data_IF_276916928454
#
_entry.id   IF_276916928454
#
_cell.length_a   1.000
_cell.length_b   1.000
_cell.length_c   1.000
_cell.angle_alpha   90.00
_cell.angle_beta   90.00
_cell.angle_gamma   90.00
#
_symmetry.space_group_name_H-M   'P 1'
#
loop_
_entity.id
_entity.type
_entity.pdbx_description
1 polymer ?
#
# COMPACT_ATOMS: atom_id res chain seq x y z
N UNK A 1 -79.32 17.64 35.53
CA UNK A 1 -78.42 16.82 33.89
C UNK A 1 -78.07 16.00 34.37
N UNK A 2 -77.52 14.62 34.05
CA UNK A 2 -77.03 13.72 34.85
C UNK A 2 -75.64 13.31 34.10
N UNK A 3 -74.62 13.13 34.71
CA UNK A 3 -73.37 13.39 33.55
C UNK A 3 -73.06 11.67 32.90
N UNK A 4 -72.86 11.61 31.78
CA UNK A 4 -72.59 10.23 31.33
C UNK A 4 -70.98 9.10 31.63
N UNK A 5 -71.24 8.48 32.20
CA UNK A 5 -69.83 7.40 32.70
C UNK A 5 -69.80 6.49 31.58
N UNK A 6 -68.61 6.80 30.73
CA UNK A 6 -67.90 6.03 29.62
C UNK A 6 -66.51 5.32 30.03
N UNK A 7 -66.85 4.13 30.40
CA UNK A 7 -66.48 2.96 31.11
C UNK A 7 -65.35 2.44 29.80
N UNK A 8 -64.42 2.37 29.05
CA UNK A 8 -63.43 1.98 28.10
C UNK A 8 -62.33 0.86 28.58
N UNK A 9 -63.06 -0.39 28.70
CA UNK A 9 -62.62 -1.77 28.60
C UNK A 9 -61.18 -1.70 28.08
N UNK A 10 -59.93 -1.44 28.48
CA UNK A 10 -58.48 -1.28 28.23
C UNK A 10 -58.22 -3.24 27.53
N UNK A 11 -58.62 -3.88 26.77
CA UNK A 11 -57.89 -5.22 26.52
C UNK A 11 -56.70 -5.12 26.36
N UNK A 12 -56.22 -6.41 27.15
CA UNK A 12 -55.14 -6.88 27.12
C UNK A 12 -54.29 -7.89 26.00
N UNK A 13 -53.53 -6.96 24.99
CA UNK A 13 -53.12 -7.66 24.25
C UNK A 13 -51.33 -8.12 24.19
N UNK A 14 -51.77 -9.12 24.65
CA UNK A 14 -50.65 -10.00 25.21
C UNK A 14 -49.91 -10.32 23.31
N UNK A 15 -48.61 -9.67 23.65
CA UNK A 15 -47.64 -10.03 22.54
C UNK A 15 -46.92 -10.97 22.71
N UNK A 16 -46.44 -12.12 21.96
CA UNK A 16 -46.08 -13.43 21.96
C UNK A 16 -44.77 -12.80 21.30
N UNK A 17 -43.82 -12.56 22.16
CA UNK A 17 -42.40 -12.25 21.13
C UNK A 17 -41.71 -13.54 20.54
N UNK A 18 -41.81 -13.76 19.36
CA UNK A 18 -41.27 -14.91 18.53
C UNK A 18 -39.47 -13.97 18.21
N UNK A 19 -38.92 -14.82 19.26
CA UNK A 19 -37.35 -14.82 19.24
C UNK A 19 -36.94 -15.49 17.86
N UNK A 20 -36.45 -14.85 16.80
CA UNK A 20 -35.69 -15.09 15.76
C UNK A 20 -34.46 -15.24 16.31
N UNK A 21 -33.87 -16.45 16.62
CA UNK A 21 -32.44 -16.21 16.38
C UNK A 21 -31.89 -15.80 15.08
N UNK A 22 -31.14 -15.06 14.71
CA UNK A 22 -30.42 -15.02 13.86
C UNK A 22 -28.88 -15.38 14.22
N UNK A 23 -28.54 -16.49 13.44
CA UNK A 23 -27.49 -17.06 13.58
C UNK A 23 -26.52 -15.77 12.92
N UNK A 24 -25.71 -15.11 13.12
CA UNK A 24 -24.46 -15.18 12.23
C UNK A 24 -23.71 -15.57 12.50
N UNK A 25 -23.67 -16.45 11.17
CA UNK A 25 -22.69 -17.06 10.67
C UNK A 25 -20.91 -15.68 10.58
N UNK A 26 -20.43 -15.72 11.33
CA UNK A 26 -19.32 -14.87 11.20
C UNK A 26 -18.29 -15.47 10.50
N UNK A 27 -18.33 -14.84 8.97
CA UNK A 27 -17.45 -15.01 7.77
C UNK A 27 -15.99 -14.85 9.01
N UNK A 28 -15.37 -15.29 9.79
CA UNK A 28 -13.98 -15.11 9.68
C UNK A 28 -13.12 -14.90 8.47
N UNK A 29 -13.47 -13.90 7.37
CA UNK A 29 -12.14 -13.66 6.62
C UNK A 29 -10.32 -13.79 7.74
N UNK A 30 -10.58 -15.03 7.67
CA UNK A 30 -8.77 -15.79 7.64
C UNK A 30 -8.23 -15.33 6.81
N UNK A 31 -7.61 -13.86 6.85
CA UNK A 31 -6.18 -13.20 6.20
C UNK A 31 -5.12 -14.49 6.17
N UNK A 32 -5.30 -15.49 5.10
CA UNK A 32 -3.95 -16.41 5.42
C UNK A 32 -2.60 -15.38 5.76
N UNK A 33 -2.46 -15.13 6.62
CA UNK A 33 -0.83 -14.62 6.68
C UNK A 33 0.61 -15.50 5.70
N UNK A 34 0.54 -14.61 4.96
CA UNK A 34 1.85 -14.77 3.99
C UNK A 34 2.74 -15.34 4.64
N UNK A 35 3.11 -17.05 4.86
CA UNK A 35 4.39 -17.45 5.42
C UNK A 35 5.38 -16.50 4.97
N UNK A 36 5.97 -16.04 5.43
CA UNK A 36 7.81 -15.32 4.98
C UNK A 36 8.57 -16.16 4.70
N UNK A 37 9.33 -15.69 3.98
CA UNK A 37 10.55 -16.64 3.74
C UNK A 37 11.07 -16.98 4.63
N UNK A 38 11.57 -17.81 4.96
CA UNK A 38 13.29 -17.77 5.95
C UNK A 38 14.37 -17.55 5.42
N UNK A 39 14.91 -16.51 6.13
CA UNK A 39 16.19 -16.26 5.35
C UNK A 39 17.20 -17.44 5.35
N UNK A 40 18.04 -18.01 4.07
CA UNK A 40 19.46 -18.67 4.65
C UNK A 40 20.04 -18.07 5.41
N UNK A 41 20.60 -19.17 5.90
CA UNK A 41 22.09 -18.75 7.05
C UNK A 41 23.40 -18.23 6.16
N UNK A 42 23.91 -17.18 6.54
CA UNK A 42 24.99 -16.19 5.96
C UNK A 42 24.88 -15.34 4.28
N UNK A 43 23.28 -14.81 4.71
CA UNK A 43 22.40 -13.94 3.84
C UNK A 43 23.55 -12.78 4.22
N UNK A 44 24.04 -12.01 3.64
CA UNK A 44 24.32 -10.57 4.30
C UNK A 44 23.48 -9.47 3.58
N UNK A 45 23.49 -8.19 4.78
CA UNK A 45 22.98 -7.14 4.09
C UNK A 45 23.42 -6.44 2.55
N UNK A 46 22.75 -5.89 1.54
CA UNK A 46 22.93 -5.43 0.05
C UNK A 46 23.45 -3.91 0.88
N UNK A 47 24.94 -3.74 0.05
CA UNK A 47 25.12 -1.80 0.09
C UNK A 47 24.76 -1.58 -0.49
N UNK A 48 24.91 0.28 -0.07
CA UNK A 48 24.74 1.55 -0.58
C UNK A 48 24.70 1.67 -1.96
N UNK A 49 26.04 0.96 -2.83
CA UNK A 49 26.33 0.35 -4.30
C UNK A 49 25.52 -0.01 -4.71
N UNK A 50 25.69 -1.25 -4.29
CA UNK A 50 24.66 -2.65 -4.81
C UNK A 50 22.63 -2.17 -4.89
N UNK A 51 22.38 -1.21 -3.75
CA UNK A 51 20.96 -0.76 -4.37
C UNK A 51 20.74 0.29 -4.92
N UNK A 52 21.75 1.16 -5.46
CA UNK A 52 21.49 2.22 -6.11
C UNK A 52 22.03 1.83 -7.47
N UNK A 53 22.95 0.94 -7.76
CA UNK A 53 22.89 -0.09 -9.00
C UNK A 53 21.26 -0.63 -9.35
N UNK A 54 20.82 -1.25 -8.80
CA UNK A 54 19.39 -2.10 -8.41
C UNK A 54 18.31 -1.25 -8.94
N UNK A 55 18.29 0.04 -8.51
CA UNK A 55 17.08 0.66 -8.44
C UNK A 55 17.06 1.87 -9.18
N UNK A 56 18.29 2.89 -9.35
CA UNK A 56 18.70 3.79 -10.20
C UNK A 56 18.09 3.93 -11.65
N UNK A 57 17.50 5.07 -12.05
CA UNK A 57 16.69 5.24 -13.28
C UNK A 57 15.81 4.02 -14.16
N UNK A 58 15.20 3.41 -12.52
CA UNK A 58 14.16 2.63 -12.70
C UNK A 58 12.76 3.07 -12.31
N UNK A 59 11.54 2.49 -12.96
CA UNK A 59 10.31 2.69 -12.21
C UNK A 59 10.21 1.16 -12.01
N UNK A 60 9.46 1.61 -10.40
CA UNK A 60 8.99 0.00 -9.90
C UNK A 60 7.71 0.86 -9.84
N UNK A 61 6.97 -0.92 -10.73
CA UNK A 61 5.59 -0.78 -10.82
C UNK A 61 4.69 -1.49 -10.01
N UNK A 62 3.16 -1.19 -9.54
CA UNK A 62 2.64 -2.22 -8.28
C UNK A 62 1.15 -1.77 -9.62
N UNK A 63 -0.08 -2.65 -8.46
CA UNK A 63 -1.46 -2.99 -9.64
C UNK A 63 -1.99 -1.49 -10.10
N UNK A 64 -1.90 -0.39 -9.35
CA UNK A 64 -2.72 0.74 -9.32
C UNK A 64 -1.76 2.51 -9.74
N UNK A 65 -0.31 2.14 -9.71
CA UNK A 65 0.52 3.12 -9.75
C UNK A 65 1.92 2.96 -9.78
N UNK A 66 2.55 3.88 -10.32
CA UNK A 66 4.14 3.50 -10.50
C UNK A 66 4.95 4.56 -9.82
N UNK A 67 6.34 4.73 -9.30
CA UNK A 67 7.37 5.64 -8.59
C UNK A 67 8.55 5.24 -9.48
N UNK A 68 9.29 6.40 -9.43
CA UNK A 68 10.64 6.20 -10.70
C UNK A 68 11.28 6.99 -9.29
N UNK A 69 12.43 6.12 -9.57
CA UNK A 69 14.15 6.69 -8.67
C UNK A 69 14.87 7.05 -9.75
N UNK A 70 14.41 8.87 -10.09
CA UNK A 70 15.61 9.39 -10.84
C UNK A 70 17.12 10.08 -10.19
N UNK A 71 18.32 9.67 -11.24
CA UNK A 71 19.79 9.54 -10.68
C UNK A 71 19.84 10.66 -10.17
N UNK A 72 19.48 11.59 -10.82
CA UNK A 72 19.35 13.22 -10.75
C UNK A 72 19.06 13.70 -9.25
N UNK A 73 19.66 14.07 -8.29
CA UNK A 73 19.45 14.55 -7.13
C UNK A 73 18.77 13.52 -6.25
N UNK A 74 18.58 12.31 -6.70
CA UNK A 74 18.30 11.17 -5.66
C UNK A 74 16.08 11.45 -6.00
N UNK A 75 15.89 12.26 -7.26
CA UNK A 75 14.24 12.59 -7.29
C UNK A 75 13.50 10.88 -6.84
N UNK A 76 12.34 10.91 -6.31
CA UNK A 76 11.55 9.90 -6.60
C UNK A 76 9.99 10.64 -6.59
N UNK A 77 9.54 10.41 -8.01
CA UNK A 77 8.56 10.84 -7.98
C UNK A 77 7.39 9.39 -7.97
N UNK A 78 5.94 9.71 -7.89
CA UNK A 78 4.91 8.15 -7.70
C UNK A 78 3.47 9.28 -8.14
N UNK A 79 2.91 7.69 -8.89
CA UNK A 79 1.78 8.62 -8.82
C UNK A 79 0.72 7.62 -8.23
N UNK A 80 -0.87 7.13 -7.77
CA UNK A 80 -1.26 6.08 -7.69
C UNK A 80 -2.97 6.72 -8.28
N UNK A 81 -3.18 5.43 -9.41
CA UNK A 81 -4.82 6.22 -9.65
C UNK A 81 -5.80 4.60 -9.05
N UNK A 82 -5.62 4.33 -8.37
CA UNK A 82 -6.85 3.24 -7.53
C UNK A 82 -8.17 3.57 -6.58
N UNK A 83 -8.89 2.29 -6.79
CA UNK A 83 -10.06 2.43 -6.01
C UNK A 83 -9.67 3.11 -4.74
N UNK A 84 -8.86 4.12 -4.57
CA UNK A 84 -8.61 5.11 -3.01
C UNK A 84 -8.92 6.07 -3.87
N UNK A 85 -8.73 6.37 -5.13
CA UNK A 85 -8.92 7.43 -5.50
C UNK A 85 -7.30 7.75 -5.93
N UNK A 86 -7.42 9.11 -6.47
CA UNK A 86 -6.03 9.55 -6.93
C UNK A 86 -4.64 9.96 -6.08
N UNK A 87 -3.97 9.79 -6.41
CA UNK A 87 -2.72 10.65 -5.72
C UNK A 87 -1.20 11.11 -6.11
N UNK A 88 -0.37 11.76 -5.99
CA UNK A 88 0.38 11.65 -6.51
C UNK A 88 1.84 12.01 -5.49
N UNK A 89 3.08 11.67 -5.69
CA UNK A 89 4.35 12.07 -4.70
C UNK A 89 5.70 12.81 -5.22
N UNK A 90 5.90 13.76 -4.42
CA UNK A 90 7.31 13.68 -5.18
C UNK A 90 8.50 13.95 -3.46
N UNK A 91 9.73 13.50 -3.85
CA UNK A 91 10.85 13.60 -2.65
C UNK A 91 11.74 13.22 -3.11
N UNK A 92 12.57 12.11 -2.62
CA UNK A 92 13.77 11.63 -2.78
C UNK A 92 13.88 9.96 -1.94
N UNK A 93 14.90 9.51 -3.09
CA UNK A 93 15.07 7.93 -2.54
C UNK A 93 16.63 7.79 -2.06
N UNK A 94 16.67 7.09 -1.22
CA UNK A 94 17.62 6.82 -0.40
C UNK A 94 18.55 5.68 -0.46
N UNK A 95 19.94 5.22 -0.43
CA UNK A 95 20.30 4.05 -0.33
C UNK A 95 21.35 4.12 0.96
N UNK A 96 21.17 2.79 1.67
CA UNK A 96 22.19 3.02 2.79
C UNK A 96 23.09 1.60 3.23
N UNK A 97 24.08 1.34 3.35
CA UNK A 97 24.92 0.26 3.69
C UNK A 97 24.55 -0.54 4.63
N UNK A 98 23.65 -0.32 5.35
CA UNK A 98 23.14 -1.14 6.29
C UNK A 98 21.54 -1.88 5.20
N UNK A 99 21.37 -2.02 4.01
CA UNK A 99 20.49 -2.55 3.20
C UNK A 99 19.52 -1.79 3.18
N UNK A 100 19.12 -0.93 3.21
CA UNK A 100 17.85 0.14 3.67
C UNK A 100 17.65 1.10 1.90
N UNK A 101 16.56 0.44 1.18
CA UNK A 101 15.93 1.72 0.73
C UNK A 101 14.93 2.45 1.21
N UNK A 102 15.15 3.60 1.04
CA UNK A 102 13.78 4.72 1.43
C UNK A 102 13.30 5.09 0.61
N UNK A 103 11.98 5.99 0.43
CA UNK A 103 11.14 6.75 -0.01
C UNK A 103 10.86 8.04 1.13
N UNK A 104 11.17 8.83 1.04
CA UNK A 104 10.99 10.27 1.70
C UNK A 104 10.16 10.91 0.91
N UNK A 105 9.20 11.26 0.40
CA UNK A 105 8.30 11.62 -0.32
C UNK A 105 6.92 12.57 0.70
N UNK A 106 6.28 13.62 -0.21
CA UNK A 106 5.29 14.36 0.37
C UNK A 106 3.79 13.41 -0.70
N UNK A 107 2.96 12.92 0.03
CA UNK A 107 2.19 12.36 -1.25
C UNK A 107 0.63 13.62 -1.18
N UNK A 108 0.39 13.92 -2.09
CA UNK A 108 -0.55 14.54 -2.37
C UNK A 108 -1.64 13.96 -2.80
N UNK A 109 -3.06 14.69 -1.92
CA UNK A 109 -4.18 14.26 -2.83
C UNK A 109 -5.30 14.98 -2.56
N UNK A 110 -6.69 14.33 -2.47
CA UNK A 110 -7.87 15.71 -2.80
C UNK A 110 -7.97 16.14 -1.02
N UNK A 111 -7.79 15.57 -0.60
CA UNK A 111 -7.88 15.99 1.23
C UNK A 111 -6.24 16.95 1.78
N UNK A 112 -5.43 16.56 1.14
CA UNK A 112 -4.71 17.50 1.36
C UNK A 112 -3.31 16.69 0.99
N UNK A 113 -2.20 17.25 2.11
CA UNK A 113 -0.47 16.76 1.43
C UNK A 113 -0.08 16.36 2.71
N UNK A 114 0.48 14.99 2.76
CA UNK A 114 1.16 13.61 3.76
C UNK A 114 2.16 13.51 3.58
N UNK A 115 3.25 14.25 4.26
CA UNK A 115 4.67 13.40 4.27
C UNK A 115 4.43 11.94 4.77
N UNK A 116 5.45 11.28 3.83
CA UNK A 116 5.38 10.32 4.37
C UNK A 116 7.17 9.25 3.96
N UNK A 117 7.44 8.38 4.78
CA UNK A 117 8.53 7.59 4.34
C UNK A 117 8.50 6.21 4.83
N UNK A 118 8.82 5.42 3.26
CA UNK A 118 8.65 3.95 3.11
C UNK A 118 9.83 3.50 3.15
N UNK A 119 10.30 2.57 3.99
CA UNK A 119 11.83 1.81 3.58
C UNK A 119 11.79 0.46 3.72
N UNK A 120 12.45 -0.64 3.26
CA UNK A 120 13.08 -1.67 2.53
C UNK A 120 14.28 -2.26 3.18
N UNK A 121 13.80 -3.01 3.79
CA UNK A 121 15.19 -3.47 4.06
C UNK A 121 15.80 -5.18 3.21
N UNK A 122 17.07 -5.02 2.38
CA UNK A 122 17.49 -5.54 1.35
C UNK A 122 18.72 -6.84 2.17
N UNK A 123 18.34 -8.10 1.49
CA UNK A 123 19.64 -8.87 2.11
C UNK A 123 19.87 -9.49 0.61
N UNK A 124 21.15 -10.77 0.74
CA UNK A 124 21.43 -11.00 -1.00
C UNK A 124 22.34 -12.61 0.15
N UNK A 125 21.91 -13.48 -1.06
CA UNK A 125 23.36 -14.86 -0.76
C UNK A 125 23.22 -15.04 -2.41
N UNK A 126 24.26 -15.63 -2.30
CA UNK A 126 24.41 -16.57 -4.11
C UNK A 126 23.33 -15.85 -5.08
N UNK A 127 23.64 -14.32 -5.31
CA UNK A 127 22.51 -13.77 -6.50
C UNK A 127 21.06 -13.39 -6.06
N UNK A 128 20.68 -14.08 -5.01
CA UNK A 128 19.18 -14.09 -4.42
C UNK A 128 19.72 -12.70 -3.78
N UNK A 129 17.87 -11.89 -4.36
CA UNK A 129 17.88 -10.95 -3.29
C UNK A 129 16.75 -11.58 -2.79
N UNK A 130 16.90 -11.15 -0.88
CA UNK A 130 15.41 -10.90 -0.15
C UNK A 130 14.99 -9.30 0.02
N UNK A 131 13.80 -9.35 0.31
CA UNK A 131 13.37 -7.73 0.51
C UNK A 131 12.13 -8.03 1.46
N UNK A 132 12.24 -7.25 2.61
CA UNK A 132 10.64 -6.68 3.47
C UNK A 132 10.20 -5.16 3.85
N UNK A 133 9.56 -5.16 3.85
CA UNK A 133 9.19 -3.58 4.56
C UNK A 133 10.11 -3.56 6.17
N UNK A 134 10.63 -2.22 6.27
CA UNK A 134 11.19 -2.17 7.43
C UNK A 134 10.33 -1.76 8.74
N UNK A 135 8.87 -1.46 8.35
CA UNK A 135 8.12 -1.05 9.35
C UNK A 135 7.24 -2.17 9.60
N UNK A 136 7.98 -3.54 9.69
CA UNK A 136 6.83 -4.85 9.61
C UNK A 136 7.04 -5.65 8.33
N UNK A 137 6.50 -6.74 8.43
CA UNK A 137 6.36 -7.59 6.98
C UNK A 137 7.10 -9.06 7.30
N UNK A 138 6.97 -10.00 6.09
CA UNK A 138 7.80 -11.05 6.38
C UNK A 138 8.78 -10.61 4.96
N UNK A 139 10.32 -11.86 5.18
CA UNK A 139 10.77 -11.70 4.53
C UNK A 139 10.31 -12.68 2.71
N UNK A 140 10.22 -11.78 1.32
CA UNK A 140 10.37 -12.45 0.45
C UNK A 140 11.24 -12.01 -0.78
N UNK A 141 11.55 -13.50 -1.43
CA UNK A 141 12.67 -13.29 -2.14
C UNK A 141 11.98 -12.24 -3.53
N UNK A 142 12.71 -11.03 -3.59
CA UNK A 142 12.67 -9.94 -4.68
C UNK A 142 13.33 -10.03 -5.78
N UNK A 143 14.14 -11.17 -5.75
CA UNK A 143 14.83 -11.85 -7.29
C UNK A 143 15.70 -12.90 -6.68
N UNK A 144 15.32 -13.92 -7.81
CA UNK A 144 16.30 -15.28 -7.73
C UNK A 144 17.62 -14.72 -8.18
N UNK A 145 18.36 -15.73 -8.07
CA UNK A 145 19.81 -15.65 -8.39
C UNK A 145 19.69 -15.89 -10.43
N UNK A 146 18.67 -16.69 -10.59
CA UNK A 146 18.06 -16.90 -12.26
C UNK A 146 16.98 -16.04 -11.62
N UNK A 147 16.72 -14.99 -12.50
CA UNK A 147 15.48 -13.94 -12.61
C UNK A 147 14.27 -14.91 -13.49
N UNK A 148 13.42 -14.34 -12.83
CA UNK A 148 12.00 -14.61 -13.03
C UNK A 148 10.98 -14.00 -13.34
N UNK A 149 9.98 -14.20 -14.42
CA UNK A 149 9.17 -12.82 -14.62
C UNK A 149 8.34 -12.58 -13.27
N UNK A 150 7.98 -14.01 -12.06
CA UNK A 150 7.12 -13.76 -11.25
C UNK A 150 8.16 -12.98 -10.17
N UNK A 151 9.33 -12.28 -10.27
CA UNK A 151 10.14 -11.75 -9.21
C UNK A 151 9.44 -10.29 -8.87
N UNK A 152 9.57 -9.81 -7.71
CA UNK A 152 9.09 -8.38 -7.70
C UNK A 152 10.03 -7.40 -8.50
N UNK A 153 11.36 -7.76 -8.65
CA UNK A 153 12.38 -7.09 -9.17
C UNK A 153 11.79 -7.33 -10.63
N UNK A 154 11.36 -8.04 -11.48
CA UNK A 154 10.45 -7.96 -12.95
C UNK A 154 10.07 -6.82 -12.98
N UNK A 155 9.53 -6.21 -12.25
CA UNK A 155 8.64 -4.92 -12.01
C UNK A 155 9.70 -3.48 -12.06
N UNK A 156 10.89 -3.82 -12.04
CA UNK A 156 11.70 -3.06 -11.86
C UNK A 156 12.23 -2.42 -13.55
N UNK A 157 11.46 -1.73 -14.45
CA UNK A 157 11.42 -1.37 -15.53
C UNK A 157 12.67 -0.20 -15.60
N UNK A 158 13.10 0.13 -17.15
CA UNK A 158 13.75 1.48 -17.53
C UNK A 158 13.20 2.20 -17.61
N UNK A 159 11.96 2.09 -18.11
CA UNK A 159 11.22 3.18 -19.35
C UNK A 159 10.46 4.09 -18.05
N UNK A 160 10.28 5.24 -18.40
CA UNK A 160 9.50 6.45 -17.82
C UNK A 160 7.81 6.16 -17.71
N UNK A 161 7.26 5.75 -17.02
CA UNK A 161 6.10 5.54 -16.59
C UNK A 161 5.42 6.51 -15.66
N UNK A 162 6.11 6.80 -15.02
CA UNK A 162 5.84 8.21 -14.18
C UNK A 162 5.46 9.53 -14.59
N UNK A 163 6.56 10.43 -15.23
CA UNK A 163 6.81 11.29 -15.83
C UNK A 163 4.97 12.23 -16.70
N UNK A 164 4.63 11.62 -17.49
CA UNK A 164 3.57 11.97 -18.39
C UNK A 164 2.23 11.59 -17.14
N UNK A 165 2.57 10.62 -16.93
CA UNK A 165 1.09 9.86 -15.99
C UNK A 165 0.95 11.11 -14.10
N UNK A 166 1.93 11.38 -13.86
CA UNK A 166 2.22 12.41 -12.90
C UNK A 166 1.44 13.64 -13.28
N UNK A 167 2.02 14.19 -13.96
CA UNK A 167 1.12 15.29 -14.77
C UNK A 167 -0.83 15.56 -15.04
N UNK A 168 -0.97 14.08 -15.65
CA UNK A 168 -2.08 13.88 -15.37
C UNK A 168 -3.01 13.94 -14.27
N UNK A 169 -2.27 13.09 -13.33
CA UNK A 169 -2.93 13.20 -11.79
C UNK A 169 -2.49 14.63 -11.06
N UNK A 170 -1.76 15.25 -11.23
CA UNK A 170 -1.83 16.60 -10.73
C UNK A 170 -2.82 17.50 -11.18
N UNK A 171 -3.06 17.64 -12.92
CA UNK A 171 -4.09 18.11 -13.66
C UNK A 171 -5.41 18.17 -12.62
N UNK A 172 -6.01 17.09 -12.62
CA UNK A 172 -6.83 16.01 -12.30
C UNK A 172 -7.66 16.90 -10.79
N UNK A 173 -5.99 16.49 -9.95
CA UNK A 173 -6.51 16.97 -8.51
C UNK A 173 -6.57 18.26 -8.46
N UNK A 174 -5.84 19.15 -9.14
CA UNK A 174 -5.98 20.59 -8.76
C UNK A 174 -7.50 21.11 -9.29
N UNK A 175 -8.04 20.31 -10.40
CA UNK A 175 -9.62 20.63 -11.05
C UNK A 175 -10.56 20.25 -9.50
N UNK A 176 -10.18 19.07 -9.00
CA UNK A 176 -11.21 19.08 -7.76
C UNK A 176 -10.97 20.10 -6.59
N UNK A 177 -9.82 20.94 -6.63
CA UNK A 177 -10.22 21.98 -5.45
C UNK A 177 -10.76 23.22 -6.07
N UNK A 178 -11.26 23.56 -7.00
CA UNK A 178 -11.51 24.42 -7.44
C UNK A 178 -13.13 24.59 -7.72
N UNK A 179 -13.71 23.60 -7.62
CA UNK A 179 -14.91 23.34 -7.33
C UNK A 179 -15.61 23.45 -5.66
#
# INVERSE_FOLDING_TARGET
MKPLNNKTTFARVTATAFAIAMGIAGWSNATAAVAGTKLPEGTRLMTAFELYTLYRDKTWQWPDGAGRMQNTDRRFSAWVDGTGGQSWAEGRWIVTDTGLLCFEAAWHATNGKFPAKTCFIHRIQDGTIYQKREAGGAWYVFRHAVAKQTDEAAKLIADDLVSQRLEVVKATLDAHKTE
#
